data_IF_868153381164
#
_entry.id   IF_868153381164
#
_cell.length_a   1.000
_cell.length_b   1.000
_cell.length_c   1.000
_cell.angle_alpha   90.00
_cell.angle_beta   90.00
_cell.angle_gamma   90.00
#
_symmetry.space_group_name_H-M   'P 1'
#
loop_
_entity.id
_entity.type
_entity.pdbx_description
1 polymer ?
#
# COMPACT_ATOMS: atom_id res chain seq x y z
N UNK A 1 -2.10 20.55 -14.06
CA UNK A 1 -1.28 20.31 -14.76
C UNK A 1 -0.23 19.45 -13.61
N UNK A 2 0.35 20.51 -12.90
CA UNK A 2 1.50 20.24 -11.45
C UNK A 2 1.15 18.98 -10.99
N UNK A 3 -0.41 18.86 -10.45
CA UNK A 3 -0.80 17.85 -9.73
C UNK A 3 -0.96 16.69 -10.34
N UNK A 4 -1.01 16.48 -11.53
CA UNK A 4 -1.41 15.03 -12.09
C UNK A 4 0.15 14.55 -13.14
N UNK A 5 1.17 15.32 -13.20
CA UNK A 5 2.06 15.11 -13.51
C UNK A 5 2.92 14.58 -11.99
N UNK A 6 2.73 15.20 -10.75
CA UNK A 6 2.97 14.56 -10.05
C UNK A 6 2.62 13.33 -9.73
N UNK A 7 1.20 13.10 -9.70
CA UNK A 7 0.75 11.93 -9.37
C UNK A 7 0.85 10.63 -10.01
N UNK A 8 1.51 11.21 -11.52
CA UNK A 8 1.86 9.90 -12.51
C UNK A 8 3.38 9.92 -12.12
N UNK A 9 4.31 10.95 -11.65
CA UNK A 9 5.70 10.71 -11.38
C UNK A 9 5.85 9.56 -10.41
N UNK A 10 4.44 9.65 -9.24
CA UNK A 10 5.12 8.78 -7.91
C UNK A 10 4.43 7.48 -8.52
N UNK A 11 3.46 7.72 -9.28
CA UNK A 11 2.80 6.14 -9.33
C UNK A 11 4.13 5.09 -10.29
N UNK A 12 4.36 6.16 -11.25
CA UNK A 12 5.74 5.35 -11.44
C UNK A 12 7.06 4.79 -11.14
N UNK A 13 7.42 5.64 -10.23
CA UNK A 13 8.59 5.54 -9.54
C UNK A 13 8.05 4.48 -8.35
N UNK A 14 6.97 4.61 -7.32
CA UNK A 14 6.33 3.59 -6.89
C UNK A 14 6.25 2.01 -7.89
N UNK A 15 6.02 1.94 -8.68
CA UNK A 15 6.17 1.21 -9.69
C UNK A 15 7.31 0.39 -9.89
N UNK A 16 8.51 1.04 -10.74
CA UNK A 16 10.04 0.50 -10.65
C UNK A 16 10.54 0.49 -9.17
N UNK A 17 10.03 0.83 -7.99
CA UNK A 17 10.78 0.77 -6.87
C UNK A 17 10.40 -0.79 -6.66
N UNK A 18 9.09 -1.45 -6.85
CA UNK A 18 8.55 -2.46 -6.55
C UNK A 18 9.72 -3.97 -7.44
N UNK A 19 10.40 -2.98 -7.97
CA UNK A 19 11.22 -4.19 -9.06
C UNK A 19 12.93 -3.49 -9.08
N UNK A 20 13.11 -2.86 -7.55
CA UNK A 20 14.33 -2.65 -7.39
C UNK A 20 15.21 -1.01 -8.29
N UNK A 21 14.18 -0.45 -9.03
CA UNK A 21 14.70 0.59 -10.06
C UNK A 21 14.23 1.73 -9.39
N UNK A 22 14.88 2.92 -9.48
CA UNK A 22 14.89 4.12 -8.84
C UNK A 22 14.22 5.55 -10.23
N UNK A 23 13.74 5.79 -10.35
CA UNK A 23 12.58 6.73 -11.51
C UNK A 23 13.24 8.21 -10.95
N UNK A 24 14.34 8.91 -11.52
CA UNK A 24 14.82 9.90 -11.37
C UNK A 24 13.85 11.17 -12.19
N UNK A 25 13.38 11.33 -12.95
CA UNK A 25 12.32 12.40 -13.73
C UNK A 25 11.79 11.83 -14.70
N UNK A 26 10.90 12.53 -15.10
CA UNK A 26 10.52 12.22 -16.49
C UNK A 26 9.58 13.36 -17.18
N UNK A 27 9.23 13.17 -18.71
CA UNK A 27 9.16 14.20 -19.26
C UNK A 27 7.56 13.61 -19.79
N UNK A 28 6.59 14.25 -19.54
CA UNK A 28 5.38 13.52 -19.93
C UNK A 28 4.57 15.46 -20.72
N UNK A 29 3.67 14.75 -21.70
CA UNK A 29 2.69 15.65 -22.27
C UNK A 29 1.85 15.07 -21.81
N UNK A 30 0.42 16.69 -22.41
CA UNK A 30 -1.13 17.03 -21.77
C UNK A 30 -1.79 17.24 -22.83
N UNK A 31 -3.34 16.60 -23.03
CA UNK A 31 -4.37 17.14 -23.76
C UNK A 31 -5.19 17.20 -23.23
N UNK A 32 -6.45 17.88 -23.75
CA UNK A 32 -7.75 17.84 -23.37
C UNK A 32 -8.06 17.12 -24.19
N UNK A 33 -9.43 16.30 -23.66
CA UNK A 33 -10.64 15.30 -24.42
C UNK A 33 -10.86 16.61 -25.04
N UNK A 34 -12.23 15.88 -25.63
CA UNK A 34 -13.07 16.64 -26.39
C UNK A 34 -14.36 17.53 -25.72
N UNK A 35 -14.47 16.67 -24.56
CA UNK A 35 -15.03 17.62 -23.24
C UNK A 35 -14.20 18.42 -22.60
N UNK A 36 -13.34 18.38 -22.57
CA UNK A 36 -12.44 19.92 -22.03
C UNK A 36 -11.63 19.14 -20.86
N UNK A 37 -11.49 18.07 -20.61
CA UNK A 37 -10.61 17.03 -19.67
C UNK A 37 -9.06 17.12 -19.91
N UNK A 38 -8.34 17.63 -18.80
CA UNK A 38 -7.04 17.23 -19.02
C UNK A 38 -6.77 16.01 -18.93
N UNK A 39 -5.58 15.54 -19.74
CA UNK A 39 -5.47 13.81 -19.82
C UNK A 39 -4.03 14.25 -19.62
N UNK A 40 -3.29 13.27 -19.09
CA UNK A 40 -2.12 12.68 -19.85
C UNK A 40 -2.24 12.05 -21.15
N UNK A 41 -1.04 12.65 -22.42
CA UNK A 41 -1.38 12.49 -23.25
C UNK A 41 0.10 11.74 -24.17
N UNK A 42 0.23 11.38 -25.73
CA UNK A 42 1.33 11.09 -26.09
C UNK A 42 1.49 9.63 -25.55
N UNK A 43 3.33 9.02 -25.70
CA UNK A 43 3.30 7.89 -25.29
C UNK A 43 4.69 8.22 -24.20
N UNK A 44 4.49 7.04 -23.13
CA UNK A 44 5.74 7.08 -22.10
C UNK A 44 6.37 5.91 -22.61
N UNK A 45 7.48 6.36 -22.57
CA UNK A 45 8.53 4.60 -22.71
C UNK A 45 9.95 5.09 -22.08
N UNK A 46 11.15 4.66 -23.20
CA UNK A 46 12.16 4.57 -22.04
C UNK A 46 13.08 5.86 -22.54
N UNK A 47 12.58 6.77 -23.75
CA UNK A 47 12.89 7.90 -24.09
C UNK A 47 12.48 9.41 -22.83
N UNK A 48 11.09 8.98 -22.21
CA UNK A 48 10.39 10.21 -21.55
C UNK A 48 10.85 10.37 -19.88
N UNK A 49 11.96 9.34 -19.44
CA UNK A 49 12.43 9.15 -18.46
C UNK A 49 14.05 9.02 -18.19
N UNK A 50 14.81 9.02 -16.75
CA UNK A 50 15.93 8.27 -16.26
C UNK A 50 15.61 7.52 -15.38
N UNK A 51 16.00 6.19 -15.87
CA UNK A 51 15.87 5.52 -14.69
C UNK A 51 16.98 4.25 -14.47
N UNK A 52 17.13 4.39 -13.11
CA UNK A 52 18.63 3.35 -12.66
C UNK A 52 18.43 2.53 -11.79
N UNK A 53 19.14 1.59 -11.51
CA UNK A 53 19.23 0.37 -10.83
C UNK A 53 19.90 1.04 -9.75
N UNK A 54 20.33 0.29 -8.68
CA UNK A 54 20.76 0.41 -7.13
C UNK A 54 22.19 1.02 -7.13
N UNK A 55 22.89 0.13 -8.26
CA UNK A 55 24.38 1.40 -8.35
C UNK A 55 24.58 2.47 -9.11
N UNK A 56 23.66 2.94 -9.49
CA UNK A 56 23.19 4.13 -10.18
C UNK A 56 23.37 3.96 -12.02
N UNK A 57 23.90 2.57 -12.10
CA UNK A 57 23.71 2.51 -13.92
C UNK A 57 22.64 2.94 -14.42
N UNK A 58 23.07 3.74 -15.20
CA UNK A 58 21.58 4.25 -16.25
C UNK A 58 21.26 3.27 -17.31
N UNK A 59 19.81 3.23 -17.30
CA UNK A 59 18.99 2.55 -17.71
C UNK A 59 18.19 3.04 -18.92
N UNK A 60 18.20 3.84 -19.40
CA UNK A 60 17.12 4.75 -19.99
C UNK A 60 17.89 5.88 -21.42
N UNK A 61 17.07 6.20 -22.26
CA UNK A 61 17.95 6.73 -23.52
C UNK A 61 19.62 7.76 -23.15
N UNK A 62 19.26 8.18 -22.23
CA UNK A 62 20.86 9.10 -21.81
C UNK A 62 21.99 7.90 -22.02
N UNK A 63 22.16 7.01 -21.99
CA UNK A 63 23.02 6.42 -22.40
C UNK A 63 23.42 6.37 -24.14
N UNK A 64 22.28 6.42 -24.90
CA UNK A 64 22.70 6.77 -26.15
C UNK A 64 22.77 8.30 -26.51
N UNK A 65 22.63 9.20 -25.26
CA UNK A 65 23.05 10.49 -25.30
C UNK A 65 24.52 10.84 -25.09
N UNK A 66 24.57 10.14 -24.38
CA UNK A 66 26.73 9.89 -23.77
C UNK A 66 26.97 9.12 -24.50
N UNK A 67 27.12 8.51 -25.68
CA UNK A 67 27.54 8.13 -26.52
C UNK A 67 27.81 6.25 -26.76
N UNK A 68 27.08 6.06 -25.74
CA UNK A 68 27.26 4.14 -25.98
C UNK A 68 26.95 3.48 -26.88
N UNK A 69 27.31 2.51 -27.41
CA UNK A 69 27.25 1.78 -28.98
C UNK A 69 26.08 1.12 -29.08
N UNK A 70 24.98 1.39 -30.16
CA UNK A 70 23.71 1.16 -30.29
C UNK A 70 23.46 -0.14 -29.88
N UNK A 71 24.41 -0.92 -30.11
CA UNK A 71 23.97 -2.60 -29.83
C UNK A 71 23.69 -2.94 -27.62
N UNK A 72 24.24 -2.12 -27.49
CA UNK A 72 24.15 -2.07 -25.61
C UNK A 72 22.84 -1.36 -25.33
N UNK A 73 22.70 0.06 -26.29
CA UNK A 73 21.39 0.68 -25.95
C UNK A 73 20.39 -0.39 -26.48
N UNK A 74 20.18 -1.01 -27.31
CA UNK A 74 19.46 -1.80 -27.20
C UNK A 74 19.42 -2.64 -26.64
N UNK A 75 19.98 -3.50 -25.70
CA UNK A 75 19.71 -4.33 -24.81
C UNK A 75 19.42 -3.87 -23.66
N UNK A 76 19.66 -2.53 -23.42
CA UNK A 76 18.78 -1.66 -22.12
C UNK A 76 17.12 -1.56 -22.43
N UNK A 77 16.86 -1.23 -23.57
CA UNK A 77 15.27 -0.88 -24.12
C UNK A 77 15.11 -2.62 -24.13
N UNK A 78 15.57 -3.66 -24.29
CA UNK A 78 14.84 -4.89 -24.27
C UNK A 78 15.14 -5.32 -22.90
N UNK A 79 15.63 -4.86 -22.37
CA UNK A 79 15.47 -5.09 -20.81
C UNK A 79 14.60 -4.44 -19.93
N UNK A 80 14.24 -3.19 -20.25
CA UNK A 80 13.14 -2.33 -19.50
C UNK A 80 12.02 -2.44 -20.10
N UNK A 81 11.46 -3.25 -21.70
CA UNK A 81 10.51 -3.08 -21.83
C UNK A 81 10.03 -4.83 -21.21
N UNK A 82 10.83 -6.04 -21.10
CA UNK A 82 10.67 -6.92 -19.98
C UNK A 82 10.38 -6.58 -18.97
N UNK A 83 11.17 -5.73 -17.75
CA UNK A 83 10.86 -5.34 -16.72
C UNK A 83 9.75 -4.58 -16.54
N UNK A 84 8.77 -3.73 -17.49
CA UNK A 84 7.55 -2.90 -17.71
C UNK A 84 6.65 -4.19 -17.86
N UNK A 85 6.56 -4.86 -18.49
CA UNK A 85 5.83 -6.58 -18.09
C UNK A 85 5.72 -7.11 -17.01
N UNK A 86 6.38 -6.99 -15.90
CA UNK A 86 6.40 -7.48 -15.07
C UNK A 86 5.67 -6.42 -13.71
N UNK A 87 5.64 -5.23 -14.09
CA UNK A 87 4.93 -4.39 -13.30
C UNK A 87 3.56 -4.62 -13.28
N UNK A 88 2.76 -4.59 -12.01
CA UNK A 88 1.26 -5.33 -11.59
C UNK A 88 0.85 -4.38 -10.22
N UNK A 89 -0.61 -3.93 -11.00
CA UNK A 89 -1.02 -3.89 -9.37
C UNK A 89 -1.47 -4.87 -8.52
N UNK A 90 -0.55 -4.79 -6.88
CA UNK A 90 -0.93 -6.36 -6.10
C UNK A 90 -2.85 -6.24 -5.78
N UNK A 91 -2.88 -7.57 -5.47
CA UNK A 91 -4.26 -8.14 -4.91
C UNK A 91 -3.87 -8.31 -3.68
N UNK A 92 -4.33 -6.98 -2.98
CA UNK A 92 -4.03 -6.70 -1.50
C UNK A 92 -5.55 -6.35 -0.47
N UNK A 93 -5.53 -6.11 0.65
CA UNK A 93 -6.61 -6.27 1.52
C UNK A 93 -6.83 -5.24 3.15
N UNK A 94 -7.68 -4.53 2.97
CA UNK A 94 -7.65 -4.06 4.47
C UNK A 94 -8.45 -4.51 5.03
N UNK A 95 -8.04 -5.50 6.26
CA UNK A 95 -9.53 -5.98 6.53
C UNK A 95 -9.54 -4.88 7.85
N UNK A 96 -11.11 -4.64 8.13
CA UNK A 96 -11.63 -4.15 9.42
C UNK A 96 -12.16 -5.19 9.93
N UNK A 97 -11.95 -6.05 11.39
CA UNK A 97 -12.31 -6.76 11.47
C UNK A 97 -12.56 -6.51 13.11
N UNK A 98 -14.28 -6.57 13.09
CA UNK A 98 -14.70 -6.61 14.79
C UNK A 98 -15.49 -7.30 15.61
N UNK A 99 -15.14 -7.59 16.76
CA UNK A 99 -15.81 -8.49 17.63
C UNK A 99 -17.06 -8.79 18.03
N UNK A 100 -17.85 -7.31 17.61
CA UNK A 100 -19.35 -7.40 17.96
C UNK A 100 -20.23 -6.64 17.05
N UNK A 101 -20.79 -6.61 16.52
CA UNK A 101 -21.70 -5.76 15.26
C UNK A 101 -22.05 -4.36 16.37
N UNK A 102 -21.89 -4.36 17.46
CA UNK A 102 -22.10 -2.80 18.87
C UNK A 102 -20.57 -2.14 18.34
N UNK A 103 -19.75 -2.54 17.84
CA UNK A 103 -18.61 -1.93 17.45
C UNK A 103 -18.35 -1.24 15.92
N UNK A 104 -18.57 -0.24 15.62
CA UNK A 104 -18.94 0.58 14.33
C UNK A 104 -17.61 0.31 13.30
N UNK A 105 -17.48 -0.09 12.29
CA UNK A 105 -17.15 -0.18 10.91
C UNK A 105 -16.46 1.59 10.69
N UNK A 106 -15.24 1.58 10.73
CA UNK A 106 -14.85 3.17 10.42
C UNK A 106 -15.56 3.28 8.65
N UNK A 107 -15.40 4.50 8.58
CA UNK A 107 -15.14 5.25 7.23
C UNK A 107 -13.87 4.82 6.90
N UNK A 108 -13.63 4.44 5.53
CA UNK A 108 -12.56 5.13 4.92
C UNK A 108 -12.31 5.65 3.98
N UNK A 109 -12.88 7.37 3.84
CA UNK A 109 -12.22 8.09 3.16
C UNK A 109 -10.85 8.07 2.28
N UNK A 110 -11.17 7.83 0.89
CA UNK A 110 -9.46 8.18 0.39
C UNK A 110 -9.49 6.69 -0.10
N UNK A 111 -9.54 5.54 0.46
CA UNK A 111 -9.26 4.11 -0.31
C UNK A 111 -8.99 3.84 -1.61
N UNK A 112 -7.42 3.76 -2.00
CA UNK A 112 -7.54 3.81 -3.39
C UNK A 112 -8.29 2.44 -4.05
N UNK A 113 -8.75 2.75 -5.33
CA UNK A 113 -9.64 1.67 -6.08
C UNK A 113 -8.50 0.24 -5.86
N UNK A 114 -7.43 0.37 -6.20
CA UNK A 114 -6.74 -0.85 -5.87
C UNK A 114 -6.23 -1.57 -4.56
N UNK A 115 -7.30 -1.02 -3.65
CA UNK A 115 -7.24 -2.02 -2.69
C UNK A 115 -8.96 -2.38 -1.91
N UNK A 116 -8.92 -4.01 -1.36
CA UNK A 116 -10.18 -4.42 -1.05
C UNK A 116 -10.14 -4.27 0.03
N UNK A 117 -11.45 -3.66 0.75
CA UNK A 117 -11.81 -3.20 2.12
C UNK A 117 -12.82 -4.17 2.43
N UNK A 118 -12.33 -5.15 3.49
CA UNK A 118 -12.73 -6.29 3.76
C UNK A 118 -13.80 -6.50 5.36
N UNK A 119 -15.03 -6.11 5.31
CA UNK A 119 -15.64 -6.03 6.64
C UNK A 119 -15.69 -7.42 7.42
N UNK A 120 -15.31 -8.13 8.40
CA UNK A 120 -15.52 -9.33 9.57
C UNK A 120 -16.02 -8.91 10.84
N UNK A 121 -16.95 -9.72 10.97
CA UNK A 121 -17.58 -9.52 12.15
C UNK A 121 -17.56 -11.07 12.54
N UNK A 122 -16.33 -11.34 13.48
CA UNK A 122 -16.32 -12.77 14.34
C UNK A 122 -15.52 -12.42 15.46
N UNK A 123 -16.01 -12.45 16.51
CA UNK A 123 -15.66 -13.11 18.08
C UNK A 123 -14.33 -13.75 18.79
N UNK A 124 -13.48 -13.29 18.74
CA UNK A 124 -12.17 -14.15 18.82
C UNK A 124 -12.07 -14.93 20.04
N UNK A 125 -13.04 -14.64 20.87
CA UNK A 125 -13.74 -15.25 22.23
C UNK A 125 -14.56 -16.26 22.09
N UNK A 126 -15.35 -15.86 21.78
CA UNK A 126 -17.05 -17.02 21.18
C UNK A 126 -16.75 -17.75 19.86
N UNK A 127 -15.92 -17.37 19.22
CA UNK A 127 -15.98 -17.78 17.73
C UNK A 127 -14.86 -17.94 17.57
N UNK A 128 -13.34 -18.19 18.21
CA UNK A 128 -12.41 -18.26 17.36
C UNK A 128 -11.93 -19.39 16.08
N UNK A 129 -12.71 -20.20 15.77
CA UNK A 129 -12.47 -21.53 15.13
C UNK A 129 -12.90 -20.53 13.80
N UNK A 130 -14.29 -19.83 13.92
CA UNK A 130 -14.77 -18.96 12.70
C UNK A 130 -14.00 -17.76 12.13
N UNK A 131 -13.15 -17.54 13.19
CA UNK A 131 -11.70 -16.57 12.41
C UNK A 131 -10.62 -17.12 11.99
N UNK A 132 -10.23 -17.90 12.55
CA UNK A 132 -8.94 -18.77 11.71
C UNK A 132 -9.63 -19.61 10.39
N UNK A 133 -10.85 -19.94 9.88
CA UNK A 133 -11.14 -19.62 8.88
C UNK A 133 -11.46 -18.98 7.66
N UNK A 134 -11.97 -18.02 8.34
CA UNK A 134 -12.12 -16.83 7.35
C UNK A 134 -11.06 -16.24 7.33
N UNK A 135 -9.80 -16.16 8.53
CA UNK A 135 -8.44 -15.68 8.40
C UNK A 135 -8.00 -16.46 6.36
N UNK A 136 -7.54 -17.49 6.69
CA UNK A 136 -7.23 -18.67 5.65
C UNK A 136 -7.97 -18.16 4.53
N UNK A 137 -9.17 -18.00 4.27
CA UNK A 137 -9.86 -17.66 2.95
C UNK A 137 -9.50 -16.32 2.76
N UNK A 138 -9.47 -15.10 3.49
CA UNK A 138 -8.89 -13.93 2.88
C UNK A 138 -7.67 -14.42 2.73
N UNK A 139 -6.33 -14.49 3.17
CA UNK A 139 -4.81 -15.09 2.75
C UNK A 139 -5.36 -15.39 0.93
N UNK A 140 -5.86 -16.53 0.77
CA UNK A 140 -6.50 -17.51 -0.66
C UNK A 140 -7.15 -16.28 -1.39
N UNK A 141 -8.03 -15.35 -1.06
CA UNK A 141 -8.19 -14.43 -1.98
C UNK A 141 -7.50 -13.34 -2.07
N UNK A 142 -6.78 -12.54 -1.40
CA UNK A 142 -5.48 -11.86 -1.35
C UNK A 142 -3.97 -12.21 -1.54
N UNK A 143 -3.49 -12.95 -2.20
CA UNK A 143 -2.26 -13.49 -1.94
C UNK A 143 -0.96 -12.79 -1.81
N UNK A 144 -0.93 -11.21 -2.16
CA UNK A 144 0.12 -10.82 -2.52
C UNK A 144 0.03 -9.69 -0.90
N UNK A 145 -0.81 -9.27 -0.37
CA UNK A 145 -0.47 -9.29 1.22
C UNK A 145 -1.86 -8.82 1.74
N UNK A 146 -1.61 -8.70 3.03
CA UNK A 146 -3.24 -7.36 3.54
C UNK A 146 -2.70 -7.27 4.94
N UNK A 147 -3.47 -6.33 5.74
CA UNK A 147 -2.83 -5.69 6.65
C UNK A 147 -4.55 -5.98 7.47
N UNK A 148 -4.62 -6.23 8.79
CA UNK A 148 -5.50 -6.42 9.71
C UNK A 148 -5.98 -5.29 10.88
N UNK A 149 -7.21 -4.71 10.58
CA UNK A 149 -7.46 -3.66 12.08
C UNK A 149 -8.30 -4.45 12.41
N UNK A 150 -7.61 -5.31 13.78
CA UNK A 150 -9.12 -5.69 15.10
C UNK A 150 -9.38 -4.38 15.92
N UNK A 151 -10.34 -4.67 16.10
CA UNK A 151 -11.05 -3.49 16.59
C UNK A 151 -12.20 -3.96 17.68
N UNK A 152 -11.42 -4.28 18.51
CA UNK A 152 -12.17 -5.18 19.79
C UNK A 152 -11.55 -4.47 21.06
N UNK A 153 -13.35 -3.86 21.76
CA UNK A 153 -13.15 -3.15 22.88
C UNK A 153 -12.98 -4.13 24.32
N UNK A 154 -13.10 -3.43 25.43
CA UNK A 154 -12.74 -4.73 26.86
C UNK A 154 -11.15 -5.22 26.69
N UNK A 155 -11.02 -6.65 26.94
CA UNK A 155 -10.21 -7.10 27.17
C UNK A 155 -10.11 -7.76 25.20
N UNK A 156 -9.38 -7.33 24.80
CA UNK A 156 -9.12 -7.63 23.87
C UNK A 156 -8.50 -9.30 23.12
N UNK A 157 -8.61 -9.76 22.78
CA UNK A 157 -8.55 -11.43 22.62
C UNK A 157 -8.54 -11.34 20.85
N UNK A 158 -8.93 -10.69 20.27
CA UNK A 158 -9.44 -10.88 18.56
C UNK A 158 -7.68 -10.37 17.85
N UNK A 159 -7.25 -9.44 18.65
CA UNK A 159 -5.95 -8.99 17.83
C UNK A 159 -5.09 -9.81 17.83
N UNK A 160 -4.49 -10.15 19.33
CA UNK A 160 -3.53 -11.19 19.49
C UNK A 160 -3.76 -12.97 18.97
N UNK A 161 -4.57 -13.46 19.00
CA UNK A 161 -5.28 -14.43 18.25
C UNK A 161 -5.31 -14.47 16.89
N UNK A 162 -5.48 -13.34 16.02
CA UNK A 162 -4.79 -13.26 14.69
C UNK A 162 -3.94 -13.15 14.41
N UNK A 163 -3.16 -12.12 15.48
CA UNK A 163 -1.64 -11.85 15.49
C UNK A 163 -0.93 -13.28 15.39
N UNK A 164 -1.09 -14.05 15.84
CA UNK A 164 -0.70 -15.60 16.23
C UNK A 164 -0.54 -16.34 15.19
N UNK A 165 -1.60 -16.64 14.41
CA UNK A 165 -2.22 -16.94 13.48
C UNK A 165 -1.89 -16.57 11.56
N UNK A 166 -1.58 -15.26 12.14
CA UNK A 166 -0.44 -14.62 10.31
C UNK A 166 0.45 -14.18 10.29
N UNK A 167 0.92 -14.14 8.85
CA UNK A 167 2.29 -13.01 8.55
C UNK A 167 1.58 -12.37 8.03
N UNK A 168 0.24 -11.35 8.37
CA UNK A 168 -0.41 -10.12 7.90
C UNK A 168 0.01 -9.46 8.89
N UNK A 169 0.22 -8.18 9.25
CA UNK A 169 0.51 -6.99 10.26
C UNK A 169 -1.17 -7.05 10.60
N UNK A 170 -1.38 -7.27 12.08
CA UNK A 170 -2.20 -7.12 12.89
C UNK A 170 -1.82 -5.85 13.72
N UNK A 171 -3.09 -4.88 13.66
CA UNK A 171 -2.82 -3.72 14.47
C UNK A 171 -3.97 -3.57 15.48
N UNK A 172 -4.45 -3.77 16.45
CA UNK A 172 -5.10 -3.23 17.40
C UNK A 172 -5.67 -2.18 17.24
N UNK A 173 -7.08 -1.92 17.72
CA UNK A 173 -7.59 -0.18 17.10
C UNK A 173 -8.68 -0.72 18.43
N UNK A 174 -8.59 -0.49 19.61
CA UNK A 174 -9.36 -0.74 21.00
C UNK A 174 -9.94 0.36 20.83
N UNK A 175 -11.60 0.42 20.59
CA UNK A 175 -12.68 1.34 21.10
C UNK A 175 -12.37 1.67 22.12
N UNK A 176 -13.08 2.97 23.13
CA UNK A 176 -13.88 3.17 23.95
C UNK A 176 -12.96 3.37 25.20
N UNK A 177 -11.27 4.08 24.84
CA UNK A 177 -10.09 3.78 25.61
C UNK A 177 -10.02 5.56 26.57
N UNK A 178 -10.76 5.82 26.26
CA UNK A 178 -11.47 7.19 27.44
C UNK A 178 -11.98 7.02 27.96
N UNK A 179 -13.30 6.36 28.03
CA UNK A 179 -13.72 5.87 28.78
C UNK A 179 -13.08 4.29 30.08
N UNK A 180 -12.62 3.59 29.36
CA UNK A 180 -11.81 2.52 29.96
C UNK A 180 -10.20 2.58 29.61
N UNK A 181 -8.98 3.02 29.82
CA UNK A 181 -8.12 3.33 29.79
C UNK A 181 -7.44 1.96 29.94
N UNK A 182 -7.52 1.17 30.98
CA UNK A 182 -7.11 0.19 31.72
C UNK A 182 -7.32 -0.80 30.22
N UNK A 183 -8.56 -1.39 29.80
CA UNK A 183 -8.40 -2.12 28.39
C UNK A 183 -7.19 -2.11 27.40
N UNK A 184 -5.91 -0.68 27.06
CA UNK A 184 -5.21 -1.01 25.82
C UNK A 184 -4.35 -2.08 26.46
N UNK A 185 -4.22 -2.86 28.11
CA UNK A 185 -2.93 -3.51 28.40
C UNK A 185 -3.25 -4.69 27.75
N UNK A 186 -4.37 -4.66 27.03
CA UNK A 186 -4.83 -6.38 26.78
C UNK A 186 -4.42 -6.63 25.28
N UNK A 187 -4.13 -5.26 24.21
CA UNK A 187 -3.60 -4.78 23.13
C UNK A 187 -1.86 -4.76 22.96
N UNK A 188 -1.61 -4.42 24.39
CA UNK A 188 -0.25 -3.74 24.12
C UNK A 188 0.91 -4.82 24.47
N UNK A 189 0.46 -5.96 25.79
CA UNK A 189 1.49 -6.55 26.40
C UNK A 189 0.95 -8.41 25.84
N UNK A 190 1.70 -8.61 24.87
CA UNK A 190 1.41 -9.81 24.31
C UNK A 190 2.56 -10.55 24.79
N UNK A 191 2.15 -12.12 24.86
CA UNK A 191 2.82 -13.65 24.90
C UNK A 191 3.71 -12.77 23.91
N UNK A 192 5.22 -13.35 23.94
CA UNK A 192 6.49 -14.12 22.98
C UNK A 192 5.66 -14.20 22.21
N UNK A 193 6.45 -13.94 20.99
CA UNK A 193 6.27 -14.49 19.04
C UNK A 193 4.77 -14.09 18.84
N UNK A 194 4.01 -12.81 19.57
CA UNK A 194 2.09 -12.77 18.37
C UNK A 194 2.71 -11.13 18.59
N UNK A 195 3.05 -10.73 17.45
CA UNK A 195 3.27 -9.37 17.25
C UNK A 195 2.19 -8.83 16.77
N UNK A 196 1.42 -8.36 17.38
CA UNK A 196 0.43 -7.02 17.51
C UNK A 196 1.12 -5.92 17.46
N UNK A 197 0.64 -5.21 16.64
CA UNK A 197 0.48 -3.57 16.84
C UNK A 197 -0.54 -3.00 17.17
N UNK A 198 -0.43 -1.62 18.30
CA UNK A 198 -1.41 -1.19 18.79
C UNK A 198 -1.50 0.41 18.05
N UNK A 199 -2.47 1.12 17.57
CA UNK A 199 -2.58 2.32 17.76
C UNK A 199 -4.28 2.20 17.41
N UNK A 200 -3.84 3.86 18.48
CA UNK A 200 -5.19 4.29 18.65
C UNK A 200 -6.40 5.19 18.50
N UNK A 201 -5.96 5.97 17.36
CA UNK A 201 -6.57 6.37 16.25
C UNK A 201 -6.75 5.72 14.91
N UNK A 202 -7.73 5.89 14.83
CA UNK A 202 -8.59 5.05 13.66
C UNK A 202 -7.56 5.24 12.30
N UNK A 203 -7.93 6.64 11.84
CA UNK A 203 -6.96 7.63 11.02
C UNK A 203 -5.71 6.95 10.56
N UNK A 204 -5.02 7.19 11.45
CA UNK A 204 -3.36 6.83 11.92
C UNK A 204 -3.55 5.36 11.39
N UNK A 205 -4.30 4.58 12.12
CA UNK A 205 -4.44 3.06 11.93
C UNK A 205 -4.05 2.48 10.52
N UNK A 206 -5.65 3.61 9.65
CA UNK A 206 -5.53 2.89 8.84
C UNK A 206 -4.21 3.52 7.55
N UNK A 207 -4.24 5.03 7.93
CA UNK A 207 -3.10 5.30 6.98
C UNK A 207 -1.74 4.21 7.39
N UNK A 208 -1.16 3.90 8.50
CA UNK A 208 -0.42 3.10 8.59
C UNK A 208 -0.58 1.51 8.05
N UNK A 209 -1.46 1.41 7.75
CA UNK A 209 -2.28 0.01 7.10
C UNK A 209 -1.82 0.52 5.25
N UNK A 210 -1.83 1.92 4.99
CA UNK A 210 -1.41 2.04 3.65
C UNK A 210 -0.43 2.06 3.58
N UNK A 211 0.67 2.64 4.25
CA UNK A 211 1.84 2.47 4.71
C UNK A 211 2.72 1.12 4.56
N UNK A 212 2.20 0.28 5.19
CA UNK A 212 2.47 -0.79 4.63
C UNK A 212 2.28 -1.88 3.59
N UNK A 213 1.53 -1.35 3.06
CA UNK A 213 0.83 -2.08 1.51
C UNK A 213 1.50 -1.21 0.59
N UNK A 214 1.54 -0.01 0.88
CA UNK A 214 2.15 0.78 -0.27
C UNK A 214 3.83 0.31 -0.67
N UNK A 215 4.42 -0.43 -0.07
CA UNK A 215 5.81 -1.55 -0.37
C UNK A 215 5.85 -2.42 -1.45
N UNK A 216 4.59 -2.45 -1.45
CA UNK A 216 4.50 -3.35 -3.18
C UNK A 216 3.28 -2.78 -4.02
N UNK A 217 2.75 -1.61 -3.45
CA UNK A 217 1.29 -1.20 -4.10
C UNK A 217 1.83 0.43 -4.46
N UNK A 218 2.08 0.33 -6.22
CA UNK A 218 2.80 1.55 -6.33
C UNK A 218 1.41 3.23 -6.69
N UNK A 219 -0.07 1.97 -6.26
CA UNK A 219 -1.17 3.46 -5.99
C UNK A 219 -1.22 3.93 -4.94
N UNK A 220 -0.79 3.05 -4.10
CA UNK A 220 -0.74 3.48 -2.27
C UNK A 220 0.37 4.79 -2.29
N UNK A 221 1.72 3.86 -2.80
CA UNK A 221 2.58 4.62 -2.91
C UNK A 221 2.27 6.12 -3.23
N UNK A 222 1.69 6.38 -4.04
CA UNK A 222 1.54 7.32 -4.86
C UNK A 222 0.90 8.10 -3.64
N UNK A 223 -0.43 7.75 -3.56
CA UNK A 223 -1.33 8.29 -2.25
C UNK A 223 -0.33 9.30 -1.24
N UNK A 224 0.21 7.72 -0.70
CA UNK A 224 1.07 8.14 0.84
C UNK A 224 2.11 9.23 0.39
N UNK A 225 2.85 8.80 -0.96
CA UNK A 225 3.93 10.06 -0.79
C UNK A 225 3.28 11.55 -1.46
N UNK A 226 2.37 11.56 -2.30
CA UNK A 226 1.52 12.84 -2.15
C UNK A 226 1.40 13.53 -1.12
N UNK A 227 0.57 12.88 -0.18
CA UNK A 227 0.34 13.40 0.95
C UNK A 227 1.28 13.75 1.70
N UNK A 228 2.48 12.78 1.88
CA UNK A 228 4.28 13.64 2.89
C UNK A 228 4.52 14.93 2.45
N UNK A 229 4.02 15.41 0.67
CA UNK A 229 4.68 16.01 0.29
C UNK A 229 4.01 17.33 0.81
N UNK A 230 2.45 17.06 0.28
CA UNK A 230 1.55 18.17 0.61
C UNK A 230 2.01 19.01 1.85
N UNK A 231 2.16 18.03 2.71
CA UNK A 231 2.21 18.41 4.60
C UNK A 231 3.63 19.03 4.55
N UNK A 232 4.61 19.15 3.24
CA UNK A 232 5.52 19.87 4.07
C UNK A 232 5.78 20.94 3.19
N UNK A 233 4.89 21.19 2.18
CA UNK A 233 4.55 22.46 1.37
C UNK A 233 3.42 23.16 2.38
N UNK A 234 2.66 22.61 3.44
CA UNK A 234 1.60 23.71 4.20
C UNK A 234 2.77 23.97 5.21
#
# INVERSE_FOLDING_TARGET
>A
MNEVLRKVFLALEGAWNTLGLRLVDIKIEFGNTADGELVVADVIDNDSWRLRDQDWTELSKQRFRDGDELSAVEEIYQLVARLTERIRIPRQAIVLWRGSKKDNFPETPGLPASINRIEVTFSGHKQPIACLRRLEELQRDFPDSGVILAIAGRSNGLGPMLAAHTTWPVISVPPGIKDFPENIWSSLQMPRDVPNATILDLDNAFSYALNILSVKNPIIYMGQRFAIEERMES
#
